data_IF_878759630678
#
_entry.id   IF_878759630678
#
_cell.length_a   1.000
_cell.length_b   1.000
_cell.length_c   1.000
_cell.angle_alpha   90.00
_cell.angle_beta   90.00
_cell.angle_gamma   90.00
#
_symmetry.space_group_name_H-M   'P 1'
#
loop_
_entity.id
_entity.type
_entity.pdbx_description
1 polymer ?
#
# COMPACT_ATOMS: atom_id res chain seq x y z
N UNK A 1 -45.34 -30.78 -11.12
CA UNK A 1 -44.83 -29.33 -11.63
C UNK A 1 -44.01 -28.05 -10.83
N UNK A 2 -42.79 -28.75 -10.77
CA UNK A 2 -41.89 -27.81 -9.65
C UNK A 2 -41.44 -26.64 -10.43
N UNK A 3 -41.94 -25.06 -9.61
CA UNK A 3 -41.70 -24.04 -10.03
C UNK A 3 -40.46 -23.77 -9.23
N UNK A 4 -39.20 -23.83 -9.88
CA UNK A 4 -37.78 -23.50 -9.48
C UNK A 4 -37.93 -21.86 -9.65
N UNK A 5 -38.01 -21.39 -8.32
CA UNK A 5 -37.37 -20.03 -8.01
C UNK A 5 -36.41 -19.80 -8.38
N UNK A 6 -35.86 -19.33 -9.57
CA UNK A 6 -34.80 -19.31 -10.02
C UNK A 6 -34.10 -17.46 -9.65
N UNK A 7 -34.35 -17.69 -8.51
CA UNK A 7 -33.59 -15.87 -7.76
C UNK A 7 -32.56 -15.49 -8.73
N UNK A 8 -33.26 -14.72 -9.92
CA UNK A 8 -32.32 -14.85 -11.51
C UNK A 8 -31.09 -13.50 -10.32
N UNK A 9 -29.82 -13.52 -10.58
CA UNK A 9 -28.67 -12.73 -9.93
C UNK A 9 -28.64 -11.33 -10.99
N UNK A 10 -30.10 -10.42 -10.94
CA UNK A 10 -29.80 -9.51 -11.89
C UNK A 10 -28.44 -8.47 -12.22
N UNK A 11 -27.26 -8.87 -11.07
CA UNK A 11 -26.40 -7.90 -11.26
C UNK A 11 -25.45 -8.75 -12.07
N UNK A 12 -25.33 -9.70 -12.12
CA UNK A 12 -24.28 -10.35 -13.17
C UNK A 12 -24.85 -10.12 -14.44
N UNK A 13 -25.99 -9.62 -14.91
CA UNK A 13 -26.74 -8.95 -15.88
C UNK A 13 -26.00 -8.18 -16.75
N UNK A 14 -25.50 -7.12 -15.63
CA UNK A 14 -24.70 -5.86 -16.19
C UNK A 14 -23.43 -6.02 -17.01
N UNK A 15 -23.65 -4.82 -18.42
CA UNK A 15 -22.16 -5.15 -18.32
C UNK A 15 -20.45 -4.71 -17.86
N UNK A 16 -20.06 -5.32 -18.08
CA UNK A 16 -18.71 -5.42 -17.37
C UNK A 16 -18.20 -3.85 -16.70
N UNK A 17 -18.13 -2.91 -17.28
CA UNK A 17 -18.21 -0.94 -17.18
C UNK A 17 -18.68 -0.97 -15.99
N UNK A 18 -19.81 -1.39 -16.25
CA UNK A 18 -20.86 -1.00 -14.50
C UNK A 18 -20.22 -1.82 -14.12
N UNK A 19 -20.24 -3.49 -13.73
CA UNK A 19 -19.37 -4.11 -13.08
C UNK A 19 -18.26 -3.67 -12.65
N UNK A 20 -17.54 -3.31 -12.97
CA UNK A 20 -16.10 -2.25 -12.75
C UNK A 20 -16.51 -1.30 -11.62
N UNK A 21 -17.27 -0.30 -12.43
CA UNK A 21 -17.48 0.81 -11.39
C UNK A 21 -18.38 0.25 -10.36
N UNK A 22 -19.55 -0.26 -10.54
CA UNK A 22 -19.69 -0.69 -8.90
C UNK A 22 -18.73 -1.64 -8.06
N UNK A 23 -17.74 -2.50 -8.34
CA UNK A 23 -16.96 -2.94 -7.28
C UNK A 23 -15.86 -1.65 -7.13
N UNK A 24 -15.56 -0.52 -7.58
CA UNK A 24 -14.54 0.15 -7.39
C UNK A 24 -15.27 1.27 -5.89
N UNK A 25 -16.60 0.91 -5.87
CA UNK A 25 -16.72 1.56 -4.35
C UNK A 25 -16.89 0.39 -3.55
N UNK A 26 -16.62 -0.61 -3.47
CA UNK A 26 -16.92 -2.04 -2.68
C UNK A 26 -15.16 -1.83 -1.84
N UNK A 27 -15.48 -2.16 -0.53
CA UNK A 27 -13.60 -2.45 0.14
C UNK A 27 -13.47 -3.57 -0.06
N UNK A 28 -12.15 -3.53 -0.28
CA UNK A 28 -11.38 -4.65 -1.03
C UNK A 28 -11.84 -5.92 -0.93
N UNK A 29 -12.13 -5.94 0.68
CA UNK A 29 -12.67 -7.40 1.49
C UNK A 29 -13.92 -8.01 0.80
N UNK A 30 -14.66 -6.10 0.57
CA UNK A 30 -16.09 -7.25 -0.21
C UNK A 30 -15.97 -7.07 -1.55
N UNK A 31 -15.25 -6.96 -2.13
CA UNK A 31 -14.97 -6.73 -3.48
C UNK A 31 -14.62 -8.17 -3.65
N UNK A 32 -13.77 -8.77 -2.98
CA UNK A 32 -13.00 -9.94 -2.88
C UNK A 32 -14.64 -11.21 -2.78
N UNK A 33 -15.24 -11.04 -1.49
CA UNK A 33 -16.25 -11.87 -1.61
C UNK A 33 -16.95 -12.39 -2.22
N UNK A 34 -17.57 -10.81 -3.45
CA UNK A 34 -18.12 -10.55 -4.78
C UNK A 34 -17.71 -11.87 -5.66
N UNK A 35 -16.41 -11.33 -5.90
CA UNK A 35 -15.32 -12.69 -6.73
C UNK A 35 -15.69 -14.12 -6.45
N UNK A 36 -15.91 -14.48 -5.31
CA UNK A 36 -16.07 -15.90 -5.11
C UNK A 36 -17.32 -16.12 -5.34
N UNK A 37 -18.40 -15.87 -5.13
CA UNK A 37 -19.78 -15.72 -5.28
C UNK A 37 -20.09 -15.87 -7.02
N UNK A 38 -19.48 -15.06 -7.83
CA UNK A 38 -19.31 -15.57 -9.13
C UNK A 38 -18.15 -15.08 -10.04
N UNK A 39 -17.98 -16.04 -10.85
CA UNK A 39 -16.55 -15.92 -11.89
C UNK A 39 -16.97 -14.54 -12.82
N UNK A 40 -17.85 -13.79 -12.98
CA UNK A 40 -18.30 -12.74 -14.08
C UNK A 40 -17.95 -11.38 -12.76
N UNK A 41 -17.50 -11.58 -11.22
CA UNK A 41 -17.09 -10.54 -10.47
C UNK A 41 -15.29 -10.63 -10.64
N UNK A 42 -15.02 -11.62 -10.72
CA UNK A 42 -13.35 -12.47 -10.57
C UNK A 42 -12.66 -11.29 -11.41
N UNK A 43 -12.97 -10.94 -12.76
CA UNK A 43 -12.03 -9.72 -13.59
C UNK A 43 -12.29 -8.61 -12.92
N UNK A 44 -13.48 -8.18 -11.93
CA UNK A 44 -13.56 -7.07 -11.88
C UNK A 44 -12.63 -6.82 -10.25
N UNK A 45 -12.48 -7.54 -9.76
CA UNK A 45 -11.39 -7.30 -8.79
C UNK A 45 -10.50 -7.32 -9.09
N UNK A 46 -9.89 -7.06 -10.50
CA UNK A 46 -8.61 -6.77 -10.79
C UNK A 46 -8.56 -5.25 -11.19
N UNK A 47 -9.66 -4.52 -11.16
CA UNK A 47 -10.18 -2.95 -11.28
C UNK A 47 -9.82 -2.41 -10.08
N UNK A 48 -9.62 -2.98 -8.97
CA UNK A 48 -9.83 -2.55 -7.78
C UNK A 48 -8.80 -1.23 -7.79
N UNK A 49 -8.82 -0.19 -7.77
CA UNK A 49 -8.20 1.90 -7.25
C UNK A 49 -7.77 1.55 -5.64
N UNK A 50 -8.19 0.88 -5.09
CA UNK A 50 -7.63 0.48 -3.55
C UNK A 50 -7.51 -0.47 -2.63
N UNK A 51 -6.28 -1.31 -3.02
CA UNK A 51 -5.93 -2.29 -2.16
C UNK A 51 -4.70 -1.92 -1.09
N UNK A 52 -6.02 -2.75 -0.02
CA UNK A 52 -5.68 -2.70 1.52
C UNK A 52 -5.17 -4.01 2.16
N UNK A 53 -3.83 -4.40 2.33
CA UNK A 53 -3.53 -5.58 2.84
C UNK A 53 -3.02 -5.04 4.09
N UNK A 54 -3.40 -6.16 4.88
CA UNK A 54 -3.39 -6.24 6.69
C UNK A 54 -3.07 -7.85 6.87
N UNK A 55 -1.85 -8.07 7.50
CA UNK A 55 -1.34 -9.13 7.67
C UNK A 55 -2.32 -10.03 8.64
N UNK A 56 -2.86 -8.65 9.82
CA UNK A 56 -3.52 -9.29 10.66
C UNK A 56 -4.51 -9.90 10.20
N UNK A 57 -5.34 -9.98 8.69
CA UNK A 57 -6.40 -10.51 8.71
C UNK A 57 -6.38 -12.04 7.85
N UNK A 58 -4.95 -12.16 7.93
CA UNK A 58 -4.06 -13.61 7.06
C UNK A 58 -3.06 -13.75 7.67
N UNK A 59 -3.09 -14.87 8.25
CA UNK A 59 -1.92 -15.53 8.63
C UNK A 59 -0.47 -15.96 7.68
N UNK A 60 0.57 -15.73 8.34
CA UNK A 60 1.78 -16.89 7.56
C UNK A 60 1.51 -16.52 5.93
N UNK A 61 2.12 -17.72 5.34
CA UNK A 61 2.32 -17.94 3.89
C UNK A 61 1.08 -17.57 3.28
N UNK A 62 -0.09 -17.48 3.43
CA UNK A 62 -1.39 -17.56 2.62
C UNK A 62 -1.39 -16.09 2.55
N UNK A 63 -1.06 -15.11 3.43
CA UNK A 63 -1.44 -13.26 3.15
C UNK A 63 0.02 -13.34 1.72
N UNK A 64 1.01 -13.55 1.97
CA UNK A 64 2.06 -13.69 0.92
C UNK A 64 1.59 -13.62 -0.75
N UNK A 65 0.84 -15.22 -0.64
CA UNK A 65 0.08 -15.59 -1.78
C UNK A 65 -0.68 -14.96 -1.98
N UNK A 66 -1.62 -14.30 -1.30
CA UNK A 66 -2.90 -13.46 -1.49
C UNK A 66 -2.39 -12.32 -2.07
N UNK A 67 -1.61 -11.74 -1.51
CA UNK A 67 -0.88 -10.40 -1.72
C UNK A 67 -0.80 -10.26 -3.51
N UNK A 68 0.90 -11.40 -3.49
CA UNK A 68 1.29 -11.93 -5.04
C UNK A 68 -0.07 -11.69 -5.93
N UNK A 69 -0.95 -12.59 -5.48
CA UNK A 69 -1.35 -12.93 -6.46
C UNK A 69 -2.95 -12.02 -7.04
N UNK A 70 -3.14 -11.14 -5.94
CA UNK A 70 -3.90 -9.92 -6.01
C UNK A 70 -3.08 -9.26 -6.92
N UNK A 71 -1.86 -8.73 -7.02
CA UNK A 71 -0.65 -7.84 -7.83
C UNK A 71 -0.72 -8.58 -9.47
N UNK A 72 -0.89 -9.98 -8.95
CA UNK A 72 -0.68 -10.60 -10.49
C UNK A 72 -1.56 -10.57 -11.19
N UNK A 73 -2.76 -10.60 -10.64
CA UNK A 73 -4.20 -10.29 -11.29
C UNK A 73 -4.80 -8.72 -11.61
N UNK A 74 -4.18 -7.83 -11.06
CA UNK A 74 -4.61 -6.65 -11.62
C UNK A 74 -4.51 -6.12 -12.80
N UNK A 75 -5.18 -5.11 -13.16
CA UNK A 75 -5.26 -5.39 -14.52
C UNK A 75 -4.65 -3.72 -15.13
N UNK A 76 -4.06 -3.38 -14.09
CA UNK A 76 -2.63 -2.35 -14.63
C UNK A 76 -3.56 -0.87 -14.50
N UNK A 77 -4.80 -1.12 -14.14
CA UNK A 77 -5.10 0.54 -13.98
C UNK A 77 -4.44 1.24 -12.71
N UNK A 78 -4.71 2.39 -12.37
CA UNK A 78 -3.95 3.50 -11.54
C UNK A 78 -4.58 3.06 -10.30
N UNK A 79 -4.38 3.14 -9.24
CA UNK A 79 -3.83 2.60 -8.01
C UNK A 79 -4.80 4.19 -7.27
N UNK A 80 -5.52 4.59 -6.63
CA UNK A 80 -6.10 5.56 -5.17
C UNK A 80 -5.15 5.21 -4.27
N UNK A 81 -5.66 4.38 -3.88
CA UNK A 81 -4.72 3.97 -2.71
C UNK A 81 -4.10 2.85 -2.10
N UNK A 82 -3.05 2.57 -1.78
CA UNK A 82 -2.51 1.42 -1.58
C UNK A 82 -1.83 1.15 0.09
N UNK A 83 -2.59 0.77 0.87
CA UNK A 83 -2.11 -0.11 2.15
C UNK A 83 -1.32 -1.09 2.41
N UNK A 84 -0.31 -1.04 3.17
CA UNK A 84 0.34 -2.66 3.51
C UNK A 84 0.84 -2.62 5.16
N UNK A 85 0.09 -3.28 5.91
CA UNK A 85 0.68 -3.70 7.29
C UNK A 85 1.10 -4.59 7.46
N UNK A 86 2.51 -5.12 8.28
CA UNK A 86 3.04 -5.79 8.31
C UNK A 86 3.89 -6.05 9.49
N UNK A 87 3.12 -6.95 10.41
CA UNK A 87 3.87 -6.96 12.11
C UNK A 87 4.93 -7.95 12.29
N UNK A 88 5.20 -7.54 13.54
CA UNK A 88 6.80 -8.39 13.94
C UNK A 88 7.10 -9.41 13.23
N UNK A 89 6.27 -10.62 13.38
CA UNK A 89 6.24 -11.45 13.50
C UNK A 89 6.36 -12.35 12.16
N UNK A 90 6.70 -11.75 10.67
CA UNK A 90 7.12 -11.85 9.63
C UNK A 90 7.46 -12.55 9.04
N UNK A 91 9.27 -12.80 9.17
CA UNK A 91 10.19 -13.26 9.31
C UNK A 91 10.13 -14.12 7.78
N UNK A 92 8.73 -14.52 7.21
CA UNK A 92 8.71 -15.30 6.17
C UNK A 92 8.51 -14.21 4.52
N UNK A 93 8.50 -12.83 5.22
CA UNK A 93 8.48 -12.16 4.19
C UNK A 93 9.46 -10.84 3.98
N UNK A 94 10.41 -11.90 2.93
CA UNK A 94 11.26 -10.99 2.60
C UNK A 94 11.30 -9.44 2.18
N UNK A 95 12.34 -8.77 2.99
CA UNK A 95 12.60 -7.14 2.65
C UNK A 95 12.67 -6.90 1.16
N UNK A 96 13.27 -7.56 0.38
CA UNK A 96 12.95 -7.53 -1.40
C UNK A 96 11.11 -7.68 -1.81
N UNK A 97 10.59 -8.57 -0.88
CA UNK A 97 9.05 -8.50 -1.65
C UNK A 97 8.29 -7.75 -1.16
N UNK A 98 8.23 -7.34 -0.10
CA UNK A 98 7.76 -5.64 0.19
C UNK A 98 8.25 -4.62 -0.31
N UNK A 99 9.39 -5.14 -0.81
CA UNK A 99 10.27 -3.93 -1.97
C UNK A 99 9.55 -3.80 -3.52
N UNK A 100 9.07 -5.45 -3.57
CA UNK A 100 8.33 -5.31 -5.23
C UNK A 100 6.90 -4.80 -4.68
N UNK A 101 5.74 -5.13 -3.67
CA UNK A 101 4.91 -4.87 -3.68
C UNK A 101 4.30 -3.25 -3.49
N UNK A 102 5.31 -2.72 -3.23
CA UNK A 102 5.62 -1.17 -2.97
C UNK A 102 6.01 -0.73 -4.53
N UNK A 103 7.14 -1.04 -5.08
CA UNK A 103 7.43 -0.68 -6.59
C UNK A 103 5.86 -1.19 -7.57
N UNK A 104 5.15 -2.23 -7.60
CA UNK A 104 3.95 -2.03 -8.02
C UNK A 104 3.09 -1.10 -7.64
N UNK A 105 2.47 -0.72 -6.77
CA UNK A 105 2.06 0.62 -6.30
C UNK A 105 2.23 1.74 -7.12
N UNK A 106 3.78 1.72 -6.79
CA UNK A 106 4.23 3.38 -7.25
C UNK A 106 4.26 3.18 -8.88
N UNK A 107 4.70 2.08 -9.78
CA UNK A 107 4.21 2.11 -11.30
C UNK A 107 2.96 2.19 -11.62
N UNK A 108 1.66 1.72 -10.82
CA UNK A 108 0.79 2.50 -10.94
C UNK A 108 -0.02 3.62 -10.47
N UNK A 109 0.89 4.45 -10.39
CA UNK A 109 0.63 5.86 -10.08
C UNK A 109 0.03 6.22 -8.93
N UNK A 110 0.24 5.54 -7.89
CA UNK A 110 -0.58 5.79 -6.20
C UNK A 110 -0.48 7.26 -5.99
N UNK A 111 -1.58 7.16 -5.10
CA UNK A 111 -1.77 8.83 -4.81
C UNK A 111 -1.76 8.60 -3.38
N UNK A 112 -2.24 7.74 -2.31
CA UNK A 112 -2.33 7.74 -1.02
C UNK A 112 -1.83 6.53 -0.86
N UNK A 113 -0.71 6.37 -0.32
CA UNK A 113 0.57 5.18 -0.04
C UNK A 113 0.71 5.20 1.27
N UNK A 114 0.20 3.95 2.38
CA UNK A 114 0.40 3.70 3.86
C UNK A 114 0.75 2.58 4.09
N UNK A 115 2.05 2.66 4.56
CA UNK A 115 3.03 1.50 5.02
C UNK A 115 3.23 1.44 6.31
N UNK A 116 2.91 0.87 7.35
CA UNK A 116 3.14 -0.34 8.44
C UNK A 116 4.20 -0.95 8.25
N UNK A 117 5.26 -1.17 8.64
CA UNK A 117 6.33 -2.43 7.99
C UNK A 117 7.14 -2.25 9.47
N UNK A 118 6.28 -3.24 10.56
CA UNK A 118 7.30 -3.50 11.60
C UNK A 118 7.79 -4.83 10.88
N UNK A 119 9.39 -4.76 11.10
CA UNK A 119 9.90 -5.92 10.26
C UNK A 119 11.04 -5.98 10.76
N UNK A 120 11.56 -7.01 11.21
CA UNK A 120 13.13 -6.90 11.84
C UNK A 120 14.29 -7.19 11.25
N UNK A 121 14.41 -7.10 9.54
CA UNK A 121 15.04 -6.44 8.51
C UNK A 121 14.70 -5.22 8.59
N UNK A 122 16.08 -4.30 8.40
CA UNK A 122 15.82 -3.07 7.78
C UNK A 122 14.85 -3.13 6.73
N UNK A 123 13.79 -2.05 6.33
CA UNK A 123 13.10 -1.84 5.60
C UNK A 123 13.88 -1.32 3.95
N UNK A 124 14.07 -2.24 3.07
CA UNK A 124 14.63 -1.02 1.85
C UNK A 124 13.54 -0.81 1.15
N UNK A 125 12.93 0.42 1.36
CA UNK A 125 11.83 1.14 0.45
C UNK A 125 12.54 1.28 -0.65
N UNK A 126 11.59 1.23 -2.12
CA UNK A 126 12.30 1.38 -3.11
C UNK A 126 12.48 2.58 -3.31
N UNK A 127 13.69 3.36 -3.82
CA UNK A 127 13.96 4.33 -4.52
C UNK A 127 13.21 5.15 -4.63
N UNK A 128 12.34 4.79 -5.96
CA UNK A 128 11.35 5.67 -6.88
C UNK A 128 10.00 5.95 -5.91
N UNK A 129 9.78 5.66 -4.52
CA UNK A 129 9.17 5.87 -3.57
C UNK A 129 9.22 7.65 -3.08
N UNK A 130 10.41 7.58 -2.55
CA UNK A 130 10.91 8.96 -2.44
C UNK A 130 11.13 10.00 -3.75
N UNK A 131 10.82 9.69 -4.54
CA UNK A 131 11.00 10.76 -6.06
C UNK A 131 9.84 10.39 -6.55
N UNK A 132 8.75 9.80 -6.12
CA UNK A 132 7.45 9.64 -6.65
C UNK A 132 6.47 10.81 -6.99
N UNK A 133 6.41 11.37 -8.00
CA UNK A 133 5.12 12.78 -8.80
C UNK A 133 3.51 12.34 -8.30
N UNK A 134 3.70 11.48 -7.87
CA UNK A 134 1.80 11.27 -7.67
C UNK A 134 1.47 11.07 -6.70
N UNK A 135 1.89 10.43 -5.48
CA UNK A 135 1.66 11.15 -3.93
C UNK A 135 1.49 11.71 -3.41
N UNK A 136 0.06 11.84 -2.79
CA UNK A 136 -0.71 13.32 -2.38
C UNK A 136 -0.52 13.10 -0.84
N UNK A 137 -0.72 11.37 -0.32
CA UNK A 137 -0.79 11.55 0.76
C UNK A 137 0.34 10.19 1.62
N UNK A 138 1.09 10.30 2.01
CA UNK A 138 1.98 9.40 2.30
C UNK A 138 2.04 9.30 3.94
N UNK A 139 2.11 7.64 4.24
CA UNK A 139 2.38 7.21 5.68
C UNK A 139 2.84 6.21 6.01
N UNK A 140 3.87 6.58 6.80
CA UNK A 140 5.29 5.92 6.81
C UNK A 140 5.20 5.68 8.34
N UNK A 141 5.18 4.28 8.57
CA UNK A 141 5.49 3.68 10.11
C UNK A 141 6.22 2.73 9.60
N UNK A 142 8.00 2.68 9.64
CA UNK A 142 8.55 1.65 9.78
C UNK A 142 9.82 2.12 10.53
N UNK A 143 10.10 0.73 11.21
CA UNK A 143 11.35 1.00 12.04
C UNK A 143 12.85 1.19 11.95
N UNK A 144 12.96 0.80 10.57
CA UNK A 144 14.16 1.30 9.87
C UNK A 144 14.06 1.63 8.48
N UNK A 145 14.30 2.55 8.24
CA UNK A 145 14.52 3.14 6.15
C UNK A 145 15.86 4.10 6.20
N UNK A 146 16.36 2.90 4.97
CA UNK A 146 17.58 3.45 4.58
C UNK A 146 17.42 4.53 3.52
N UNK A 147 17.64 6.18 4.10
CA UNK A 147 16.81 6.96 3.40
C UNK A 147 18.19 7.65 2.15
N UNK A 148 17.08 7.96 0.92
CA UNK A 148 17.99 8.08 -0.30
C UNK A 148 18.46 9.70 0.18
N UNK A 149 19.54 10.32 -0.73
CA UNK A 149 19.99 11.27 -0.86
C UNK A 149 18.92 12.59 -1.56
N UNK A 150 17.92 11.70 -2.08
CA UNK A 150 17.43 12.62 -3.30
C UNK A 150 16.01 12.53 -2.86
N UNK A 151 15.43 13.16 -2.46
CA UNK A 151 13.72 13.34 -1.71
C UNK A 151 13.13 14.48 -2.88
N UNK A 152 12.03 13.91 -3.23
CA UNK A 152 11.26 14.53 -4.18
C UNK A 152 9.80 13.74 -3.97
N UNK A 153 8.76 15.42 -4.06
CA UNK A 153 7.59 14.94 -3.58
C UNK A 153 6.34 16.20 -4.08
N UNK A 154 6.42 16.46 -4.99
CA UNK A 154 6.74 17.76 -5.83
C UNK A 154 4.68 18.16 -5.77
N UNK A 155 4.00 16.57 -5.57
CA UNK A 155 2.24 16.96 -5.15
C UNK A 155 2.19 16.76 -3.88
N UNK A 156 2.97 16.08 -3.14
CA UNK A 156 2.25 15.53 -1.43
C UNK A 156 2.09 16.98 -0.60
N UNK A 157 0.81 16.43 -0.21
CA UNK A 157 -0.52 17.23 0.22
C UNK A 157 -0.03 16.84 2.19
N UNK A 158 -0.17 15.51 2.44
CA UNK A 158 -0.26 15.21 3.77
C UNK A 158 0.93 14.12 3.90
N UNK A 159 1.36 14.15 5.13
CA UNK A 159 2.72 13.58 5.32
C UNK A 159 2.46 12.98 6.77
N UNK A 160 2.23 11.68 6.98
CA UNK A 160 2.12 11.07 8.39
C UNK A 160 3.26 10.34 8.43
N UNK A 161 4.41 10.67 9.51
CA UNK A 161 5.82 9.67 10.19
C UNK A 161 5.74 9.50 11.74
N UNK A 162 5.11 7.65 11.91
CA UNK A 162 5.08 7.86 13.42
C UNK A 162 6.26 6.37 13.65
N UNK A 163 7.11 6.26 14.64
CA UNK A 163 8.44 5.45 14.90
C UNK A 163 9.42 5.34 13.72
N UNK A 164 9.55 6.49 13.05
CA UNK A 164 10.71 6.36 11.98
C UNK A 164 12.09 6.66 13.31
N UNK A 165 12.89 6.28 12.77
CA UNK A 165 14.48 6.53 12.75
C UNK A 165 15.14 7.14 11.55
N UNK A 166 15.98 8.39 12.17
CA UNK A 166 16.55 9.46 11.07
C UNK A 166 18.20 9.37 11.25
N UNK A 167 19.00 9.35 10.12
CA UNK A 167 20.52 8.93 10.74
C UNK A 167 20.86 10.32 11.33
N UNK A 168 20.52 11.60 10.97
CA UNK A 168 20.78 12.80 11.13
C UNK A 168 19.59 13.87 11.32
N UNK A 169 19.83 15.22 11.58
CA UNK A 169 18.32 16.40 11.99
C UNK A 169 18.43 16.72 9.98
N UNK A 170 19.57 16.21 9.38
CA UNK A 170 19.57 17.04 7.98
C UNK A 170 18.37 16.33 6.78
N UNK A 171 18.71 15.35 7.52
CA UNK A 171 17.38 13.81 6.43
C UNK A 171 16.39 14.35 7.06
N UNK A 172 15.87 14.63 7.91
CA UNK A 172 14.63 15.22 8.40
C UNK A 172 13.98 16.36 7.92
N UNK A 173 15.21 17.26 8.26
CA UNK A 173 15.08 18.65 7.61
C UNK A 173 14.44 19.00 6.01
N UNK A 174 15.58 18.13 5.31
CA UNK A 174 15.16 17.61 3.64
C UNK A 174 13.46 17.07 3.81
N UNK A 175 13.53 16.19 4.35
CA UNK A 175 12.02 15.64 4.07
C UNK A 175 10.90 16.24 3.95
N UNK A 176 10.82 17.70 4.95
CA UNK A 176 9.63 18.32 5.21
C UNK A 176 10.25 19.83 4.47
N UNK A 177 11.55 19.94 3.52
CA UNK A 177 11.78 21.46 3.39
C UNK A 177 10.40 21.30 1.88
N UNK A 178 10.67 22.80 2.15
CA UNK A 178 9.67 23.16 0.67
C UNK A 178 10.40 22.90 -0.50
N UNK A 179 11.87 22.35 -1.02
CA UNK A 179 12.44 22.24 -1.66
C UNK A 179 12.23 20.65 -2.14
N UNK A 180 11.86 20.18 -1.22
CA UNK A 180 10.94 18.30 -1.70
C UNK A 180 10.27 18.34 -1.55
N UNK A 181 9.10 19.33 -0.77
CA UNK A 181 7.68 18.92 -0.75
C UNK A 181 6.84 20.23 -0.43
N UNK A 182 6.48 20.87 -1.90
CA UNK A 182 6.38 21.99 -1.71
C UNK A 182 4.80 22.39 -1.60
N UNK A 183 4.02 21.70 -2.09
CA UNK A 183 2.35 21.06 -1.72
C UNK A 183 2.48 20.89 -0.22
N UNK A 184 2.14 20.49 0.70
CA UNK A 184 2.86 20.30 2.07
C UNK A 184 1.60 20.93 2.85
N UNK A 185 0.58 20.50 2.62
CA UNK A 185 -0.21 21.12 3.93
C UNK A 185 -0.62 20.21 5.18
N UNK A 186 -0.51 19.60 5.71
CA UNK A 186 -0.47 18.60 6.68
C UNK A 186 0.70 17.62 7.17
N UNK A 187 1.30 18.47 7.88
CA UNK A 187 2.42 16.98 8.76
C UNK A 187 2.24 16.90 10.09
N UNK A 188 2.03 15.25 10.39
CA UNK A 188 2.09 14.46 12.10
C UNK A 188 3.10 13.66 12.38
N UNK A 189 4.18 13.93 13.16
CA UNK A 189 4.93 13.43 13.46
C UNK A 189 4.64 12.87 14.77
N UNK A 190 5.03 11.57 14.89
CA UNK A 190 4.83 10.87 16.23
C UNK A 190 5.86 9.69 16.46
N UNK A 191 6.62 9.86 17.85
CA UNK A 191 7.38 9.03 18.30
C UNK A 191 8.48 8.65 17.49
N UNK A 192 8.97 9.58 16.98
CA UNK A 192 10.42 9.99 15.93
C UNK A 192 11.47 10.16 16.89
N UNK A 193 12.88 9.38 16.33
CA UNK A 193 14.20 9.88 16.77
C UNK A 193 15.44 10.16 15.93
N UNK A 194 15.38 11.20 16.45
CA UNK A 194 17.18 12.34 15.98
C UNK A 194 17.89 11.23 16.26
N UNK A 195 19.07 10.55 15.50
CA UNK A 195 20.33 10.10 16.20
C UNK A 195 20.58 8.67 16.16
N UNK A 196 20.31 7.90 15.26
CA UNK A 196 20.84 6.49 15.98
C UNK A 196 22.74 6.36 15.71
N UNK A 197 23.08 6.19 16.99
CA UNK A 197 23.92 6.14 17.56
C UNK A 197 23.72 4.70 17.43
N UNK A 198 24.38 4.09 16.11
CA UNK A 198 24.84 2.10 15.60
C UNK A 198 25.38 2.07 17.28
N UNK A 199 24.95 1.76 18.07
CA UNK A 199 26.35 0.70 19.53
C UNK A 199 25.34 -0.45 18.57
N UNK A 200 26.03 -1.18 17.87
CA UNK A 200 26.53 -2.84 17.55
C UNK A 200 27.36 -3.28 18.71
N UNK A 201 26.72 -3.45 20.00
CA UNK A 201 27.77 -4.81 20.90
C UNK A 201 27.34 -6.00 19.99
N UNK A 202 28.85 -6.61 19.84
CA UNK A 202 29.00 -7.90 18.78
C UNK A 202 28.56 -9.10 20.36
#
# INVERSE_FOLDING_TARGET
>A
MGSGNTNTDRISYLPDPIRSHIVSFLPMKDAMRTSILSKKWKHVCSSLSRLEFNQSDITGTDFVNFVDEMLFRHDGSDIQRFCLKINLNSAYISSRRISMWISFALRHNVQDLELFINHSEIARLPFDLFTCSTIRELSLNCFQIEWPTILRFPVLRKLYIEELSFENEDTFHKLISSSTSPMLEDLEIQSCFLGCSHSFHL
#
